data_IF_311375035059
#
_entry.id   IF_311375035059
#
_cell.length_a   1.000
_cell.length_b   1.000
_cell.length_c   1.000
_cell.angle_alpha   90.00
_cell.angle_beta   90.00
_cell.angle_gamma   90.00
#
_symmetry.space_group_name_H-M   'P 1'
#
loop_
_entity.id
_entity.type
_entity.pdbx_description
1 polymer ?
#
# COMPACT_ATOMS: atom_id res chain seq x y z
N UNK A 1 47.29 -17.90 -30.58
CA UNK A 1 46.28 -18.45 -29.71
C UNK A 1 45.28 -17.31 -29.09
N UNK A 2 43.88 -17.30 -29.96
CA UNK A 2 43.56 -15.90 -29.36
C UNK A 2 42.40 -16.64 -28.19
N UNK A 3 42.19 -16.31 -27.24
CA UNK A 3 41.51 -16.73 -25.57
C UNK A 3 40.51 -15.78 -25.97
N UNK A 4 38.99 -16.43 -26.44
CA UNK A 4 38.09 -15.83 -26.03
C UNK A 4 37.45 -15.95 -24.72
N UNK A 5 36.98 -14.44 -24.21
CA UNK A 5 36.11 -14.20 -23.28
C UNK A 5 35.35 -14.69 -23.05
N UNK A 6 34.54 -15.40 -22.22
CA UNK A 6 33.13 -15.53 -21.57
C UNK A 6 32.04 -14.48 -21.51
N UNK A 7 31.40 -14.85 -22.71
CA UNK A 7 30.28 -13.61 -22.56
C UNK A 7 29.35 -14.29 -21.44
N UNK A 8 29.46 -13.41 -20.37
CA UNK A 8 28.12 -13.89 -19.54
C UNK A 8 26.97 -13.24 -20.08
N UNK A 9 26.22 -14.06 -19.98
CA UNK A 9 24.66 -14.16 -20.84
C UNK A 9 24.10 -13.23 -19.18
N UNK A 10 23.20 -12.27 -19.71
CA UNK A 10 22.92 -11.62 -18.60
C UNK A 10 21.57 -12.61 -18.59
N UNK A 11 20.55 -12.89 -17.73
CA UNK A 11 19.97 -13.25 -16.90
C UNK A 11 18.63 -12.06 -17.71
N UNK A 12 17.72 -13.24 -17.99
CA UNK A 12 16.34 -11.91 -18.43
C UNK A 12 15.91 -11.06 -17.19
N UNK A 13 15.70 -10.05 -17.08
CA UNK A 13 15.02 -9.00 -15.99
C UNK A 13 13.68 -9.73 -15.72
N UNK A 14 13.49 -10.22 -14.75
CA UNK A 14 12.44 -10.57 -14.03
C UNK A 14 11.10 -9.25 -14.68
N UNK A 15 10.02 -10.10 -15.07
CA UNK A 15 8.98 -9.28 -15.51
C UNK A 15 8.59 -8.14 -14.87
N UNK A 16 8.74 -6.49 -14.82
CA UNK A 16 8.77 -5.59 -14.63
C UNK A 16 7.45 -5.39 -13.31
N UNK A 17 7.35 -5.79 -12.18
CA UNK A 17 6.32 -6.30 -11.14
C UNK A 17 6.46 -4.78 -10.20
N UNK A 18 5.31 -4.23 -10.11
CA UNK A 18 5.25 -3.18 -9.12
C UNK A 18 5.54 -3.67 -7.39
N UNK A 19 6.51 -2.71 -6.91
CA UNK A 19 6.64 -2.20 -5.65
C UNK A 19 5.71 -2.10 -4.95
N UNK A 20 5.15 -2.84 -3.82
CA UNK A 20 4.33 -2.40 -2.42
C UNK A 20 5.40 -2.58 -1.31
N UNK A 21 5.10 -1.37 -0.38
CA UNK A 21 5.94 -1.41 0.76
C UNK A 21 4.83 -0.89 1.80
N UNK A 22 5.29 -1.14 3.13
CA UNK A 22 4.77 -0.74 4.39
C UNK A 22 5.65 -0.39 5.30
N UNK A 23 5.75 0.59 5.44
CA UNK A 23 6.47 1.13 6.85
C UNK A 23 5.80 1.26 7.97
N UNK A 24 6.17 0.80 9.26
CA UNK A 24 5.89 1.35 10.36
C UNK A 24 6.74 2.37 10.94
N UNK A 25 6.15 3.31 11.73
CA UNK A 25 6.95 4.19 11.83
C UNK A 25 6.46 4.45 13.28
N UNK A 26 7.78 4.93 14.28
CA UNK A 26 7.35 5.64 16.00
C UNK A 26 7.64 7.14 15.69
N UNK A 27 7.02 7.62 15.81
CA UNK A 27 6.92 9.22 15.78
C UNK A 27 7.48 9.54 17.34
N UNK A 28 8.39 10.48 17.33
CA UNK A 28 8.96 11.36 18.54
C UNK A 28 7.79 11.58 19.72
N UNK A 29 8.25 11.73 20.52
CA UNK A 29 7.11 13.24 21.32
C UNK A 29 7.65 14.17 21.08
N UNK A 30 6.07 15.23 20.73
CA UNK A 30 5.78 16.06 20.00
C UNK A 30 6.64 16.38 18.71
N UNK A 31 6.54 15.33 18.05
CA UNK A 31 6.66 15.71 16.58
C UNK A 31 5.84 15.21 15.75
N UNK A 32 4.71 15.25 16.01
CA UNK A 32 3.32 14.66 14.90
C UNK A 32 3.27 15.78 13.62
N UNK A 33 3.02 17.12 14.36
CA UNK A 33 3.62 18.48 13.31
C UNK A 33 4.45 18.41 12.58
N UNK A 34 5.08 17.80 12.86
CA UNK A 34 6.91 17.80 12.18
C UNK A 34 6.62 16.93 10.92
N UNK A 35 6.36 15.56 11.46
CA UNK A 35 6.32 14.14 10.92
C UNK A 35 5.26 14.60 9.43
N UNK A 36 4.10 15.27 9.95
CA UNK A 36 2.80 15.65 8.92
C UNK A 36 3.63 16.26 8.10
N UNK A 37 3.83 17.92 8.25
CA UNK A 37 5.03 18.96 7.37
C UNK A 37 5.65 18.48 6.56
N UNK A 38 6.71 17.14 7.12
CA UNK A 38 7.69 16.77 6.10
C UNK A 38 7.15 15.58 5.25
N UNK A 39 6.09 14.80 5.81
CA UNK A 39 5.54 14.13 4.92
C UNK A 39 4.82 14.05 3.75
N UNK A 40 4.03 15.51 3.79
CA UNK A 40 3.42 16.26 3.21
C UNK A 40 4.54 16.66 1.72
N UNK A 41 5.51 17.40 2.10
CA UNK A 41 6.56 17.53 1.36
C UNK A 41 7.30 17.09 0.79
N UNK A 42 7.79 15.33 1.62
CA UNK A 42 8.04 14.32 0.49
C UNK A 42 7.57 13.87 -0.18
N UNK A 43 6.13 13.15 0.05
CA UNK A 43 4.74 12.16 -0.91
C UNK A 43 4.94 13.89 -1.83
N UNK A 44 4.40 14.82 -1.95
CA UNK A 44 4.16 15.66 -3.21
C UNK A 44 5.36 15.89 -3.94
N UNK A 45 6.65 15.77 -3.37
CA UNK A 45 7.77 16.02 -4.35
C UNK A 45 7.79 14.68 -4.91
N UNK A 46 8.17 13.30 -4.41
CA UNK A 46 7.93 12.74 -4.41
C UNK A 46 6.94 11.67 -6.22
N UNK A 47 5.89 11.60 -5.09
CA UNK A 47 4.46 11.50 -6.62
C UNK A 47 4.56 12.30 -7.63
N UNK A 48 5.13 13.58 -7.23
CA UNK A 48 4.95 14.37 -8.67
C UNK A 48 5.83 15.02 -9.37
N UNK A 49 7.14 14.49 -9.26
CA UNK A 49 8.27 14.61 -10.13
C UNK A 49 9.03 13.31 -10.03
N UNK A 50 9.14 12.09 -9.59
CA UNK A 50 9.29 10.96 -9.77
C UNK A 50 8.39 10.09 -10.51
N UNK A 51 9.21 9.78 -12.17
CA UNK A 51 8.19 9.30 -13.03
C UNK A 51 7.07 8.07 -12.40
N UNK A 52 8.59 7.24 -11.77
CA UNK A 52 7.87 5.62 -11.50
C UNK A 52 7.36 5.55 -10.17
N UNK A 53 7.10 6.62 -9.25
CA UNK A 53 6.98 6.92 -7.88
C UNK A 53 4.57 7.01 -7.90
N UNK A 54 4.47 5.68 -7.83
CA UNK A 54 2.88 5.65 -8.51
C UNK A 54 1.90 6.18 -7.32
N UNK A 55 2.19 5.86 -5.72
CA UNK A 55 1.73 6.35 -5.05
C UNK A 55 2.38 6.60 -3.76
N UNK A 56 1.59 7.38 -3.01
CA UNK A 56 2.73 7.45 -1.63
C UNK A 56 1.24 7.57 -0.46
N UNK A 57 0.98 7.20 0.66
CA UNK A 57 -0.09 7.61 1.78
C UNK A 57 0.71 7.53 3.28
N UNK A 58 0.69 8.65 4.09
CA UNK A 58 0.98 8.57 4.73
C UNK A 58 -0.62 8.36 6.11
N UNK A 59 -0.40 7.70 7.31
CA UNK A 59 -1.31 7.84 8.05
C UNK A 59 -0.89 7.23 9.65
N UNK A 60 -1.34 7.83 10.39
CA UNK A 60 -0.90 7.41 12.00
C UNK A 60 -2.32 6.82 12.73
N UNK A 61 -2.30 6.10 13.55
CA UNK A 61 -3.14 5.61 14.50
C UNK A 61 -3.98 6.16 15.39
N UNK A 62 -5.25 5.95 15.23
CA UNK A 62 -6.17 7.12 15.81
C UNK A 62 -5.95 7.28 16.99
N UNK A 63 -5.80 5.94 17.09
CA UNK A 63 -5.90 5.30 19.31
C UNK A 63 -4.22 5.51 19.77
N UNK A 64 -3.27 5.91 18.70
CA UNK A 64 -2.00 6.28 19.28
C UNK A 64 -1.12 6.74 17.92
N UNK A 65 -1.43 8.26 18.46
CA UNK A 65 -0.76 9.05 16.78
C UNK A 65 0.98 8.73 16.85
N UNK A 66 1.46 8.34 17.93
CA UNK A 66 3.37 7.90 17.76
C UNK A 66 3.37 6.93 16.78
N UNK A 67 2.29 6.51 16.24
CA UNK A 67 2.18 5.01 15.41
C UNK A 67 1.52 5.53 14.08
N UNK A 68 2.73 5.43 13.14
CA UNK A 68 2.55 6.06 12.15
C UNK A 68 2.69 5.03 10.86
N UNK A 69 1.92 4.86 9.63
CA UNK A 69 2.48 4.08 8.47
C UNK A 69 2.38 4.51 7.22
N UNK A 70 3.59 4.34 6.35
CA UNK A 70 3.79 4.91 5.34
C UNK A 70 3.01 3.47 4.18
N UNK A 71 2.49 3.54 2.98
CA UNK A 71 2.43 3.04 2.15
C UNK A 71 2.48 3.39 1.10
N UNK A 72 3.75 2.53 -0.15
CA UNK A 72 4.61 3.01 -0.93
C UNK A 72 4.21 2.14 -2.12
N UNK A 73 3.81 2.44 -3.44
CA UNK A 73 3.77 1.79 -4.42
C UNK A 73 4.68 2.26 -5.76
N UNK A 74 5.90 1.58 -6.14
CA UNK A 74 6.71 1.93 -7.27
C UNK A 74 6.21 1.12 -8.69
N UNK A 75 6.57 1.95 -10.16
CA UNK A 75 6.42 1.28 -11.06
C UNK A 75 7.33 -0.49 -10.85
N UNK A 76 8.33 -0.10 -10.64
CA UNK A 76 9.19 -1.41 -10.34
C UNK A 76 10.09 -1.40 -9.32
N UNK A 77 11.64 -2.56 -9.31
CA UNK A 77 12.44 -2.30 -8.64
C UNK A 77 13.22 -0.67 -8.51
N UNK A 78 13.39 -0.85 -10.25
CA UNK A 78 14.40 0.12 -10.58
C UNK A 78 13.98 1.72 -10.25
N UNK A 79 12.56 1.75 -10.56
CA UNK A 79 11.62 3.21 -9.85
C UNK A 79 12.01 3.45 -8.51
N UNK A 80 12.01 2.58 -7.65
CA UNK A 80 12.27 2.41 -6.04
C UNK A 80 13.57 3.02 -5.74
N UNK A 81 14.36 2.38 -6.61
CA UNK A 81 15.89 2.43 -6.24
C UNK A 81 16.41 3.83 -6.38
N UNK A 82 15.33 4.65 -7.69
CA UNK A 82 15.75 6.09 -8.28
C UNK A 82 15.21 6.92 -6.75
N UNK A 83 14.34 6.50 -6.25
CA UNK A 83 13.33 7.24 -5.57
C UNK A 83 14.24 7.18 -4.17
N UNK A 84 15.06 6.05 -3.29
CA UNK A 84 16.06 6.12 -2.70
C UNK A 84 17.48 6.95 -3.20
N UNK A 85 17.28 7.38 -3.97
CA UNK A 85 18.82 8.74 -4.60
C UNK A 85 17.96 9.69 -4.83
N UNK A 86 16.78 10.23 -4.53
CA UNK A 86 16.10 11.28 -5.09
C UNK A 86 16.31 12.55 -3.97
N UNK A 87 16.32 13.38 -4.23
CA UNK A 87 16.53 14.74 -3.31
C UNK A 87 15.34 14.75 -2.41
N UNK A 88 13.82 14.51 -2.85
CA UNK A 88 13.00 14.43 -1.67
C UNK A 88 13.21 13.37 -0.51
N UNK A 89 13.93 11.92 -0.70
CA UNK A 89 13.90 11.24 0.16
C UNK A 89 15.47 11.55 0.99
N UNK A 90 16.00 11.89 0.34
CA UNK A 90 17.41 12.37 0.72
C UNK A 90 17.28 13.58 2.02
N UNK A 91 16.53 14.27 1.48
CA UNK A 91 16.14 15.27 2.62
C UNK A 91 15.23 14.93 4.10
N UNK A 92 14.58 13.99 3.39
CA UNK A 92 13.81 13.12 4.82
C UNK A 92 14.66 12.29 5.56
N UNK A 93 15.36 11.32 4.97
CA UNK A 93 16.21 10.82 5.65
C UNK A 93 17.48 11.64 6.71
N UNK A 94 17.79 12.78 6.10
CA UNK A 94 18.44 13.54 6.68
C UNK A 94 17.46 14.12 8.30
N UNK A 95 16.64 13.80 7.96
CA UNK A 95 15.53 14.54 9.38
C UNK A 95 15.11 13.49 9.95
N UNK A 96 14.99 12.55 9.72
CA UNK A 96 14.24 11.39 10.09
C UNK A 96 14.54 10.97 11.54
N UNK A 97 15.97 11.32 11.94
CA UNK A 97 16.44 10.70 13.18
C UNK A 97 16.07 11.65 14.41
N UNK A 98 15.42 12.88 13.87
CA UNK A 98 14.74 13.45 15.10
C UNK A 98 13.38 13.59 14.90
N UNK A 99 12.64 13.34 14.14
CA UNK A 99 11.45 12.65 13.82
C UNK A 99 10.82 11.54 14.16
N UNK A 100 11.41 10.83 13.98
CA UNK A 100 11.25 9.13 14.04
C UNK A 100 12.04 8.25 14.66
N UNK A 101 11.86 7.21 15.80
CA UNK A 101 12.55 6.92 16.88
C UNK A 101 12.63 5.28 16.63
N UNK A 102 11.54 4.44 15.38
CA UNK A 102 11.43 3.54 14.69
C UNK A 102 10.90 3.64 13.62
N UNK A 103 11.48 2.54 12.43
CA UNK A 103 11.29 2.34 10.91
C UNK A 103 11.50 1.08 11.02
N UNK A 104 10.33 0.11 10.54
CA UNK A 104 10.38 -1.31 10.13
C UNK A 104 9.30 -1.31 8.40
N UNK A 105 10.47 -1.71 8.12
CA UNK A 105 10.01 -1.95 6.10
C UNK A 105 8.93 -3.81 6.27
N UNK A 106 8.28 -3.83 5.77
CA UNK A 106 7.20 -5.04 5.41
C UNK A 106 7.29 -4.74 3.56
N UNK A 107 8.11 -5.80 3.27
CA UNK A 107 7.71 -5.90 2.06
C UNK A 107 6.32 -6.67 1.41
N UNK A 108 5.94 -5.84 0.21
CA UNK A 108 4.81 -7.15 0.30
C UNK A 108 4.79 -7.73 -1.25
N UNK A 109 4.05 -8.65 -1.48
CA UNK A 109 3.86 -9.07 -3.15
C UNK A 109 2.22 -8.46 -3.14
N UNK A 110 1.95 -7.95 -4.57
CA UNK A 110 1.19 -7.36 -4.78
C UNK A 110 0.18 -8.65 -4.93
N UNK A 111 -1.22 -8.62 -4.74
CA UNK A 111 -2.23 -9.74 -5.05
C UNK A 111 -3.18 -9.30 -5.66
N UNK A 112 -3.84 -7.37 -5.77
CA UNK A 112 -4.69 -7.06 -6.64
C UNK A 112 -3.74 -5.97 -6.17
N UNK A 113 -3.74 -4.64 -7.41
CA UNK A 113 -3.96 -3.21 -7.57
C UNK A 113 -4.44 -2.47 -8.03
N UNK A 114 -5.29 -1.68 -7.42
CA UNK A 114 -6.64 -0.86 -8.67
C UNK A 114 -6.81 0.64 -7.67
N UNK A 115 -6.67 1.98 -8.03
CA UNK A 115 -7.07 2.96 -8.02
C UNK A 115 -7.11 3.91 -9.10
N UNK A 116 -7.51 4.73 -8.84
CA UNK A 116 -8.69 6.53 -9.24
C UNK A 116 -7.47 7.54 -8.60
N UNK A 117 -7.88 8.34 -9.52
CA UNK A 117 -6.92 9.57 -9.23
C UNK A 117 -7.50 10.10 -8.20
N UNK A 118 -7.15 10.26 -7.03
CA UNK A 118 -7.22 10.84 -5.83
C UNK A 118 -7.38 11.97 -5.40
N UNK A 119 -8.05 12.74 -5.16
CA UNK A 119 -7.98 14.46 -5.03
C UNK A 119 -8.14 14.40 -3.53
N UNK A 120 -7.60 13.74 -2.12
CA UNK A 120 -8.06 14.10 -0.64
C UNK A 120 -8.59 15.30 -0.15
N UNK A 121 -9.84 15.27 0.99
CA UNK A 121 -10.42 16.11 1.33
C UNK A 121 -10.43 15.87 2.80
N UNK A 122 -11.07 16.61 3.54
CA UNK A 122 -11.71 16.22 4.96
C UNK A 122 -12.12 15.08 5.37
N UNK A 123 -12.99 14.81 4.43
CA UNK A 123 -14.01 13.48 4.64
C UNK A 123 -13.50 12.22 3.92
N UNK A 124 -11.99 12.83 3.31
CA UNK A 124 -11.66 10.94 2.85
C UNK A 124 -10.94 10.34 3.86
N UNK A 125 -11.20 8.95 4.00
CA UNK A 125 -10.54 8.35 4.73
C UNK A 125 -10.36 6.94 4.28
N UNK A 126 -8.75 5.95 4.97
CA UNK A 126 -7.97 4.85 4.77
C UNK A 126 -8.40 3.54 5.83
N UNK A 127 -8.40 2.70 5.33
CA UNK A 127 -8.41 1.75 5.64
C UNK A 127 -7.37 1.02 5.94
N UNK A 128 -6.85 -0.27 6.77
CA UNK A 128 -5.52 -0.56 6.84
C UNK A 128 -5.80 -1.86 7.41
N UNK A 129 -5.86 -3.20 7.22
CA UNK A 129 -6.56 -4.77 7.46
C UNK A 129 -5.33 -5.22 7.35
N UNK A 130 -5.12 -6.47 8.36
CA UNK A 130 -4.39 -7.32 8.36
C UNK A 130 -5.00 -8.59 8.63
N UNK A 131 -5.51 -9.73 7.03
CA UNK A 131 -5.47 -11.35 7.95
C UNK A 131 -4.63 -11.79 7.62
N UNK A 132 -4.74 -12.78 8.56
CA UNK A 132 -3.73 -13.86 8.80
C UNK A 132 -4.85 -15.18 7.72
N UNK A 133 -4.96 -15.70 6.79
CA UNK A 133 -5.48 -16.18 6.13
C UNK A 133 -5.17 -17.98 6.37
N UNK A 134 -5.84 -19.39 6.60
CA UNK A 134 -5.50 -20.63 7.49
C UNK A 134 -4.73 -20.93 5.83
N UNK A 135 -3.29 -21.26 6.01
CA UNK A 135 -2.93 -22.40 4.89
C UNK A 135 -3.76 -22.64 3.88
N UNK A 136 -4.78 -23.77 4.68
CA UNK A 136 -5.40 -24.34 3.67
C UNK A 136 -6.32 -23.72 2.45
N UNK A 137 -6.75 -22.37 2.91
CA UNK A 137 -7.82 -21.19 2.42
C UNK A 137 -7.07 -20.42 1.32
N UNK A 138 -5.71 -20.55 1.31
CA UNK A 138 -5.05 -19.11 0.56
C UNK A 138 -5.58 -18.97 -0.61
N UNK A 139 -5.67 -20.29 -1.77
CA UNK A 139 -6.35 -20.25 -2.94
C UNK A 139 -7.42 -19.62 -2.80
N UNK A 140 -8.26 -20.34 -1.80
CA UNK A 140 -10.16 -20.53 -2.14
C UNK A 140 -10.01 -18.68 -2.04
N UNK A 141 -9.69 -18.27 -0.83
CA UNK A 141 -9.50 -16.47 -0.48
C UNK A 141 -9.32 -15.89 -1.33
N UNK A 142 -7.97 -15.83 -1.82
CA UNK A 142 -7.38 -14.90 -2.98
C UNK A 142 -8.88 -15.42 -4.32
N UNK A 143 -9.26 -16.71 -4.89
CA UNK A 143 -10.71 -16.66 -5.49
C UNK A 143 -11.34 -15.78 -5.28
N UNK A 144 -12.08 -15.52 -4.09
CA UNK A 144 -13.00 -14.79 -3.73
C UNK A 144 -12.89 -13.49 -3.69
N UNK A 145 -11.75 -12.72 -2.70
CA UNK A 145 -11.39 -11.41 -2.16
C UNK A 145 -11.28 -10.49 -3.74
N UNK A 146 -10.54 -10.99 -4.29
CA UNK A 146 -9.45 -10.21 -5.49
C UNK A 146 -10.76 -9.95 -6.49
N UNK A 147 -11.94 -10.47 -6.89
CA UNK A 147 -12.68 -10.28 -7.84
C UNK A 147 -14.10 -9.14 -7.55
N UNK A 148 -14.26 -9.57 -5.98
CA UNK A 148 -14.88 -8.36 -4.91
C UNK A 148 -14.11 -7.09 -4.74
N UNK A 149 -12.96 -7.03 -4.49
CA UNK A 149 -12.04 -5.61 -4.22
C UNK A 149 -12.18 -5.39 -6.16
N UNK A 150 -11.87 -6.00 -7.04
CA UNK A 150 -12.17 -5.41 -8.70
C UNK A 150 -13.46 -4.61 -8.84
N UNK A 151 -14.90 -5.33 -8.20
CA UNK A 151 -16.09 -5.16 -8.34
C UNK A 151 -15.78 -3.70 -7.98
N UNK A 152 -15.80 -3.41 -6.19
CA UNK A 152 -15.86 -2.67 -5.58
C UNK A 152 -15.40 -1.21 -6.46
N UNK A 153 -14.07 -1.35 -7.33
CA UNK A 153 -13.45 -0.20 -7.53
C UNK A 153 -14.20 0.05 -8.86
N UNK A 154 -14.93 -0.96 -9.19
CA UNK A 154 -15.30 -0.43 -10.86
C UNK A 154 -17.05 0.05 -10.32
N UNK A 155 -17.31 -0.46 -9.44
CA UNK A 155 -19.23 -0.18 -9.50
C UNK A 155 -19.70 1.26 -8.76
N UNK A 156 -18.55 1.33 -7.34
CA UNK A 156 -18.63 1.93 -6.63
C UNK A 156 -18.16 3.53 -6.33
N UNK A 157 -18.47 4.22 -6.99
CA UNK A 157 -17.90 6.15 -7.00
C UNK A 157 -17.09 6.06 -5.89
N UNK A 158 -17.03 6.13 -5.03
CA UNK A 158 -17.12 6.46 -3.29
C UNK A 158 -15.59 5.37 -3.11
N UNK A 159 -15.49 4.51 -3.72
CA UNK A 159 -14.35 3.44 -3.74
C UNK A 159 -13.21 3.82 -4.44
N UNK A 160 -12.00 4.45 -4.16
CA UNK A 160 -10.91 5.10 -4.33
C UNK A 160 -9.63 4.21 -5.18
N UNK A 161 -9.45 3.85 -3.91
CA UNK A 161 -8.29 2.73 -4.23
C UNK A 161 -8.54 1.16 -3.26
N UNK A 162 -8.40 0.26 -4.19
CA UNK A 162 -8.21 -1.26 -2.70
C UNK A 162 -7.02 -1.80 -3.64
N UNK A 163 -6.38 -2.50 -2.41
CA UNK A 163 -4.99 -3.01 -2.43
C UNK A 163 -4.68 -3.62 -1.54
N UNK A 164 -4.35 -5.36 -2.31
CA UNK A 164 -4.24 -6.09 -1.71
C UNK A 164 -3.01 -6.63 -1.82
N UNK A 165 -1.94 -7.43 -0.79
CA UNK A 165 -0.93 -7.63 -1.05
C UNK A 165 -0.57 -8.59 0.51
N UNK A 166 0.51 -9.70 0.22
CA UNK A 166 0.68 -10.67 0.94
C UNK A 166 2.47 -10.14 1.36
N UNK A 167 2.73 -10.59 3.07
CA UNK A 167 3.93 -10.74 3.34
C UNK A 167 4.82 -11.43 2.18
N UNK A 168 6.05 -10.60 1.99
CA UNK A 168 7.07 -11.62 1.27
C UNK A 168 7.62 -13.02 2.38
N UNK A 169 7.81 -12.63 3.54
CA UNK A 169 8.21 -13.87 4.46
C UNK A 169 7.28 -14.42 5.11
N UNK A 170 5.65 -14.15 4.79
CA UNK A 170 4.88 -14.66 5.61
C UNK A 170 3.80 -14.59 4.28
N UNK A 171 3.44 -15.53 3.29
CA UNK A 171 2.25 -15.42 2.45
C UNK A 171 1.15 -15.58 2.93
N UNK A 172 0.49 -16.13 4.30
CA UNK A 172 -0.21 -16.59 4.51
C UNK A 172 -1.11 -15.05 5.18
N UNK A 173 -0.35 -13.76 5.87
CA UNK A 173 -0.61 -12.55 6.33
C UNK A 173 -0.65 -11.65 4.89
N UNK A 174 -2.13 -11.41 4.31
CA UNK A 174 -2.60 -10.20 3.63
C UNK A 174 -2.50 -9.18 4.65
N UNK A 175 -2.30 -8.11 3.71
CA UNK A 175 -2.72 -6.71 4.09
C UNK A 175 -3.24 -6.32 2.67
N UNK A 176 -4.60 -5.71 3.41
CA UNK A 176 -5.64 -5.14 2.97
C UNK A 176 -5.02 -3.47 2.76
N UNK A 177 -4.93 -2.39 2.42
CA UNK A 177 -5.19 -1.17 2.02
C UNK A 177 -6.47 -0.10 1.41
N UNK A 178 -7.29 0.04 2.07
CA UNK A 178 -8.10 0.93 1.31
C UNK A 178 -8.42 2.24 1.28
N UNK A 179 -8.68 3.14 0.47
CA UNK A 179 -9.23 4.19 0.30
C UNK A 179 -10.52 4.75 -0.09
N UNK A 180 -11.58 5.53 0.90
CA UNK A 180 -13.31 6.07 0.48
C UNK A 180 -12.59 7.34 0.11
N UNK A 181 -13.91 8.20 -0.46
CA UNK A 181 -14.31 9.41 -0.62
C UNK A 181 -14.81 10.19 0.66
N UNK A 182 -15.67 8.93 1.97
CA UNK A 182 -15.81 9.47 3.19
C UNK A 182 -15.87 7.98 3.92
N UNK A 183 -16.75 8.22 5.08
CA UNK A 183 -17.31 7.51 6.01
C UNK A 183 -18.44 6.70 5.18
N UNK A 184 -19.36 7.38 5.02
CA UNK A 184 -20.46 7.32 4.16
C UNK A 184 -20.17 6.44 3.10
N UNK A 185 -19.24 6.73 2.23
CA UNK A 185 -19.07 5.56 1.06
C UNK A 185 -18.39 4.47 1.48
N UNK A 186 -17.49 4.25 2.76
CA UNK A 186 -17.45 2.83 3.22
C UNK A 186 -18.56 1.98 4.09
N UNK A 187 -19.23 2.72 4.85
CA UNK A 187 -20.63 2.12 5.27
C UNK A 187 -21.18 1.78 4.02
N UNK A 188 -22.00 2.59 2.64
CA UNK A 188 -22.29 1.64 1.44
C UNK A 188 -21.25 1.03 1.20
N UNK A 189 -20.28 0.54 1.21
CA UNK A 189 -19.54 -0.87 0.20
C UNK A 189 -19.68 -1.46 1.31
N UNK A 190 -19.70 -1.80 2.84
CA UNK A 190 -20.07 -2.85 3.68
C UNK A 190 -21.27 -3.38 3.24
N UNK A 191 -22.32 -2.72 2.99
CA UNK A 191 -23.86 -2.84 2.66
C UNK A 191 -24.19 -3.55 1.22
N UNK A 192 -23.33 -3.49 -0.17
CA UNK A 192 -23.09 -4.07 -1.26
C UNK A 192 -23.12 -5.57 -0.88
N UNK A 193 -24.04 -6.11 -2.07
CA UNK A 193 -24.25 -7.60 -1.90
C UNK A 193 -22.73 -8.56 -2.46
N UNK A 194 -21.84 -7.43 -3.15
CA UNK A 194 -20.64 -8.88 -3.16
C UNK A 194 -19.61 -8.28 -2.24
N UNK A 195 -19.21 -7.36 -1.28
CA UNK A 195 -18.78 -7.16 0.03
C UNK A 195 -19.27 -7.86 1.28
N UNK A 196 -21.03 -8.30 1.02
CA UNK A 196 -21.82 -9.11 2.39
C UNK A 196 -21.56 -10.75 1.62
N UNK A 197 -21.39 -10.62 -0.15
CA UNK A 197 -20.84 -12.29 -0.51
C UNK A 197 -19.50 -12.56 -0.12
N UNK A 198 -18.49 -11.75 0.14
CA UNK A 198 -17.24 -11.85 0.40
C UNK A 198 -17.23 -12.15 1.76
N UNK A 199 -17.69 -11.86 2.77
CA UNK A 199 -17.64 -12.33 4.46
C UNK A 199 -18.09 -13.32 4.62
N UNK A 200 -19.58 -13.64 3.91
CA UNK A 200 -19.91 -14.81 4.17
C UNK A 200 -18.95 -15.88 3.53
N UNK A 201 -18.48 -16.31 2.33
CA UNK A 201 -17.80 -16.90 2.13
C UNK A 201 -16.39 -17.24 2.43
N UNK A 202 -15.85 -15.94 3.32
CA UNK A 202 -14.31 -16.02 3.77
C UNK A 202 -14.65 -16.39 5.45
N UNK A 203 -15.77 -16.36 5.66
CA UNK A 203 -15.92 -16.14 7.64
C UNK A 203 -14.78 -17.48 8.32
N UNK A 204 -14.84 -18.47 7.59
CA UNK A 204 -14.38 -19.78 8.62
C UNK A 204 -12.40 -19.63 7.98
N UNK A 205 -12.18 -18.73 7.06
CA UNK A 205 -10.77 -19.02 6.14
C UNK A 205 -9.78 -18.31 6.62
N UNK A 206 -9.94 -17.04 7.68
CA UNK A 206 -9.48 -16.50 8.72
C UNK A 206 -8.94 -16.48 10.12
N UNK A 207 -7.71 -17.19 10.17
CA UNK A 207 -7.42 -17.41 11.71
C UNK A 207 -7.14 -16.06 12.76
N UNK A 208 -6.54 -14.94 12.13
CA UNK A 208 -6.65 -13.60 13.01
C UNK A 208 -7.51 -12.35 11.66
N UNK A 209 -7.82 -11.72 12.00
CA UNK A 209 -8.37 -10.55 11.16
C UNK A 209 -7.96 -9.12 12.52
N UNK A 210 -7.10 -8.35 12.09
CA UNK A 210 -7.21 -7.05 12.53
C UNK A 210 -7.29 -5.88 11.84
N UNK A 211 -8.38 -5.02 12.13
CA UNK A 211 -8.26 -3.61 11.69
C UNK A 211 -7.82 -2.63 12.49
N UNK A 212 -6.51 -2.24 11.93
CA UNK A 212 -5.89 -1.08 12.49
C UNK A 212 -6.59 0.14 12.14
N UNK A 213 -7.09 0.93 13.78
CA UNK A 213 -7.46 2.27 13.77
C UNK A 213 -6.45 3.34 13.11
N UNK A 214 -6.70 3.78 12.00
CA UNK A 214 -5.84 4.93 11.15
C UNK A 214 -6.69 5.95 10.53
N UNK A 215 -6.10 7.16 10.24
CA UNK A 215 -6.35 8.51 10.05
C UNK A 215 -5.82 8.89 9.02
N UNK A 216 -5.67 9.41 8.00
CA UNK A 216 -5.22 9.99 6.83
C UNK A 216 -4.11 11.46 7.90
N UNK A 217 -2.61 11.03 7.31
CA UNK A 217 -2.07 12.44 7.02
C UNK A 217 -1.74 13.21 6.21
N UNK A 218 -1.03 12.15 5.18
CA UNK A 218 -1.52 12.60 3.86
C UNK A 218 -1.39 11.82 2.57
N UNK A 219 -2.36 11.87 1.47
CA UNK A 219 -1.87 10.96 0.79
C UNK A 219 -2.35 11.07 -0.49
N UNK A 220 -1.57 10.63 -1.72
CA UNK A 220 -1.41 11.10 -3.06
C UNK A 220 -0.48 10.20 -3.90
N UNK A 221 -1.41 10.02 -4.72
CA UNK A 221 -1.15 9.06 -5.92
C UNK A 221 -1.34 10.10 -7.44
N UNK A 222 -0.81 9.08 -8.79
CA UNK A 222 -1.60 9.43 -9.59
C UNK A 222 -2.47 8.87 -10.42
N UNK A 223 -2.92 7.85 -9.66
CA UNK A 223 -3.84 7.02 -10.26
C UNK A 223 -3.92 6.30 -11.61
N UNK A 224 -4.82 5.19 -11.68
CA UNK A 224 -4.80 4.91 -12.91
C UNK A 224 -4.20 2.87 -12.68
N UNK A 225 -3.65 2.79 -11.62
CA UNK A 225 -2.66 1.34 -11.47
C UNK A 225 -4.10 -0.05 -11.44
N UNK A 226 -3.55 -1.02 -12.55
CA UNK A 226 -5.05 -2.07 -12.82
C UNK A 226 -4.08 -2.77 -13.36
N UNK A 227 -3.85 -3.51 -11.69
CA UNK A 227 -3.07 -4.61 -11.68
C UNK A 227 -4.03 -5.80 -11.32
N UNK A 228 -4.38 -6.41 -11.92
CA UNK A 228 -5.40 -7.87 -11.86
C UNK A 228 -4.34 -8.89 -12.33
N UNK A 229 -3.83 -10.22 -11.50
CA UNK A 229 -2.83 -10.82 -11.65
C UNK A 229 -3.69 -12.08 -12.49
N UNK A 230 -5.08 -12.26 -12.63
CA UNK A 230 -5.93 -12.74 -13.58
C UNK A 230 -6.33 -12.43 -14.42
N UNK A 231 -5.52 -11.38 -15.44
CA UNK A 231 -6.46 -10.77 -16.58
C UNK A 231 -4.85 -10.65 -17.32
#
# INVERSE_FOLDING_TARGET
MLISSPVFATKPDAPDKVVMNIFELGVRPDRDKVFADVARQTISASVDHEAGTLAMYAQQRSDNPRKAFMVELYENESAYRKHLNAEPYKAFAARAPDIIDRKNKITLEPQFLGDKHIIPNERTINNLVIVEVKPEFQTEFKNIVLPEMAESLKVEKGVLAMYAATDSQSPNRWYFYEIYASEEDYQLHRQTPHFLDYLRQTAHMSARKDAIPVKPVFLRNKGGIKQDPHR
#
